data_IF_117925013647
#
_entry.id   IF_117925013647
#
_cell.length_a   1.000
_cell.length_b   1.000
_cell.length_c   1.000
_cell.angle_alpha   90.00
_cell.angle_beta   90.00
_cell.angle_gamma   90.00
#
_symmetry.space_group_name_H-M   'P 1'
#
loop_
_entity.id
_entity.type
_entity.pdbx_description
1 polymer ?
#
# COMPACT_ATOMS: atom_id res chain seq x y z
N UNK A 1 -15.22 -23.18 23.83
CA UNK A 1 -15.29 -21.38 23.59
C UNK A 1 -14.96 -22.04 21.97
N UNK A 2 -15.29 -21.16 20.60
CA UNK A 2 -15.15 -21.28 19.24
C UNK A 2 -14.24 -20.24 19.69
N UNK A 3 -12.53 -20.00 19.36
CA UNK A 3 -11.84 -19.31 19.63
C UNK A 3 -12.08 -18.06 18.18
N UNK A 4 -12.99 -18.18 17.50
CA UNK A 4 -13.69 -17.33 16.57
C UNK A 4 -14.36 -15.86 17.28
N UNK A 5 -14.85 -16.65 18.25
CA UNK A 5 -15.79 -15.52 19.29
C UNK A 5 -15.12 -15.00 19.55
N UNK A 6 -14.30 -15.43 20.27
CA UNK A 6 -13.60 -14.47 21.63
C UNK A 6 -12.61 -13.43 20.97
N UNK A 7 -12.17 -14.41 19.37
CA UNK A 7 -11.41 -12.35 18.59
C UNK A 7 -12.06 -11.26 18.10
N UNK A 8 -13.67 -12.05 17.59
CA UNK A 8 -14.81 -11.21 17.67
C UNK A 8 -14.88 -9.96 18.47
N UNK A 9 -15.41 -10.79 19.44
CA UNK A 9 -15.80 -9.78 20.74
C UNK A 9 -14.68 -8.50 21.22
N UNK A 10 -13.35 -9.29 21.35
CA UNK A 10 -12.24 -8.64 21.56
C UNK A 10 -11.77 -7.30 20.41
N UNK A 11 -12.29 -7.84 19.13
CA UNK A 11 -11.87 -6.69 17.58
C UNK A 11 -13.01 -5.67 18.45
N UNK A 12 -14.57 -5.86 18.31
CA UNK A 12 -15.91 -4.43 18.60
C UNK A 12 -15.32 -4.57 20.00
N UNK A 13 -14.82 -4.83 20.85
CA UNK A 13 -14.67 -3.79 22.45
C UNK A 13 -13.12 -2.89 21.98
N UNK A 14 -12.46 -3.42 21.38
CA UNK A 14 -11.15 -2.59 20.87
C UNK A 14 -11.75 -1.22 19.55
N UNK A 15 -12.46 -1.59 19.10
CA UNK A 15 -13.43 -0.53 17.84
C UNK A 15 -14.07 0.28 18.96
N UNK A 16 -14.79 -0.08 19.44
CA UNK A 16 -15.78 1.13 20.31
C UNK A 16 -15.20 2.26 21.17
N UNK A 17 -14.03 1.42 21.59
CA UNK A 17 -12.62 2.24 22.51
C UNK A 17 -11.91 3.16 21.94
N UNK A 18 -11.42 3.23 20.64
CA UNK A 18 -10.72 3.48 19.18
C UNK A 18 -10.77 5.26 19.52
N UNK A 19 -12.07 5.75 20.11
CA UNK A 19 -12.44 7.36 20.01
C UNK A 19 -12.18 7.74 21.01
N UNK A 20 -12.53 6.97 22.52
CA UNK A 20 -12.38 7.38 23.81
C UNK A 20 -10.56 7.75 24.23
N UNK A 21 -10.44 6.10 24.13
CA UNK A 21 -8.92 5.87 24.48
C UNK A 21 -8.17 5.25 23.39
N UNK A 22 -7.62 5.64 22.38
CA UNK A 22 -6.80 5.12 21.01
C UNK A 22 -5.00 4.44 21.44
N UNK A 23 -5.21 4.79 22.63
CA UNK A 23 -3.95 3.89 23.29
C UNK A 23 -4.12 2.71 23.93
N UNK A 24 -5.39 2.35 24.77
CA UNK A 24 -5.90 1.43 25.18
C UNK A 24 -6.50 0.56 24.09
N UNK A 25 -7.04 1.48 23.11
CA UNK A 25 -7.48 0.58 21.53
C UNK A 25 -5.97 -0.25 21.02
N UNK A 26 -4.75 0.33 21.00
CA UNK A 26 -3.93 -0.29 20.51
C UNK A 26 -3.50 -1.68 21.17
N UNK A 27 -3.29 -1.57 22.46
CA UNK A 27 -2.91 -2.96 23.33
C UNK A 27 -4.56 -3.44 23.55
N UNK A 28 -5.83 -3.50 23.06
CA UNK A 28 -6.53 -4.48 23.13
C UNK A 28 -6.36 -4.61 21.53
N UNK A 29 -6.13 -4.28 21.17
CA UNK A 29 -5.42 -4.52 19.11
C UNK A 29 -4.78 -5.73 18.99
N UNK A 30 -3.32 -5.38 20.11
CA UNK A 30 -2.00 -6.42 19.89
C UNK A 30 -2.87 -8.08 21.15
N UNK A 31 -3.96 -7.70 22.32
CA UNK A 31 -4.27 -8.92 22.49
C UNK A 31 -4.98 -9.66 21.06
N UNK A 32 -5.99 -9.15 20.23
CA UNK A 32 -6.32 -9.55 19.16
C UNK A 32 -5.37 -10.86 18.67
N UNK A 33 -4.16 -10.02 18.19
CA UNK A 33 -2.65 -10.54 17.17
C UNK A 33 -2.09 -11.81 18.53
N UNK A 34 -1.91 -11.47 19.78
CA UNK A 34 -1.45 -12.28 20.81
C UNK A 34 -2.06 -13.76 20.56
N UNK A 35 -3.67 -13.94 20.87
CA UNK A 35 -4.88 -14.57 20.97
C UNK A 35 -5.03 -15.67 19.26
N UNK A 36 -4.25 -14.92 18.47
CA UNK A 36 -4.15 -15.40 16.83
C UNK A 36 -3.05 -16.30 16.81
N UNK A 37 -2.16 -16.26 17.68
CA UNK A 37 -1.69 -17.15 18.45
C UNK A 37 0.06 -17.59 17.32
N UNK A 38 -0.08 -16.71 15.97
CA UNK A 38 0.75 -17.22 15.28
C UNK A 38 0.21 -17.68 13.62
N UNK A 39 -1.28 -18.16 13.71
CA UNK A 39 -1.57 -18.42 12.31
C UNK A 39 -2.52 -16.78 11.72
N UNK A 40 -1.94 -16.67 11.01
CA UNK A 40 -2.70 -15.44 10.55
C UNK A 40 -4.04 -15.34 9.57
N UNK A 41 -4.84 -14.74 10.61
CA UNK A 41 -6.48 -15.04 10.24
C UNK A 41 -6.79 -13.48 9.85
N UNK A 42 -8.05 -13.68 9.39
CA UNK A 42 -8.87 -12.25 8.97
C UNK A 42 -9.07 -11.60 9.86
N UNK A 43 -9.04 -11.61 11.75
CA UNK A 43 -9.08 -10.60 12.80
C UNK A 43 -7.73 -10.15 12.62
N UNK A 44 -7.04 -10.73 13.02
CA UNK A 44 -5.15 -10.23 13.18
C UNK A 44 -5.00 -8.95 11.81
N UNK A 45 -5.80 -9.31 10.73
CA UNK A 45 -5.80 -8.61 9.71
C UNK A 45 -6.48 -7.37 9.63
N UNK A 46 -7.59 -7.48 10.58
CA UNK A 46 -8.27 -6.77 10.23
C UNK A 46 -8.40 -5.42 11.80
N UNK A 47 -7.02 -5.94 12.77
CA UNK A 47 -7.06 -5.73 14.37
C UNK A 47 -5.58 -4.94 13.45
N UNK A 48 -4.96 -5.39 12.50
CA UNK A 48 -3.62 -4.18 12.32
C UNK A 48 -4.25 -3.55 11.47
N UNK A 49 -5.18 -3.04 10.60
CA UNK A 49 -5.72 -2.16 9.44
C UNK A 49 -5.82 -1.37 10.93
N UNK A 50 -6.70 -1.34 11.84
CA UNK A 50 -6.96 -0.31 12.89
C UNK A 50 -5.90 0.29 13.31
N UNK A 51 -4.90 -1.03 13.68
CA UNK A 51 -3.68 -0.03 14.79
C UNK A 51 -3.60 0.98 13.73
N UNK A 52 -2.72 0.65 12.30
CA UNK A 52 -2.28 1.37 11.22
C UNK A 52 -3.21 2.76 11.48
N UNK A 53 -4.25 3.15 11.25
CA UNK A 53 -5.08 4.27 11.51
C UNK A 53 -5.13 4.78 12.28
N UNK A 54 -5.01 4.05 13.59
CA UNK A 54 -5.11 4.93 15.00
C UNK A 54 -3.67 5.18 15.61
N UNK A 55 -2.51 4.65 14.53
CA UNK A 55 -1.17 5.12 14.66
C UNK A 55 -0.88 6.48 14.06
N UNK A 56 -1.30 6.09 12.97
CA UNK A 56 -1.30 7.55 11.94
C UNK A 56 -2.18 8.72 12.66
N UNK A 57 -3.44 8.60 13.32
CA UNK A 57 -3.77 9.75 13.76
C UNK A 57 -3.03 10.35 15.38
N UNK A 58 -2.25 9.27 15.84
CA UNK A 58 -1.15 9.55 17.08
C UNK A 58 0.26 9.99 16.48
N UNK A 59 0.16 10.28 15.18
CA UNK A 59 1.61 10.68 15.00
C UNK A 59 2.91 9.69 15.08
N UNK A 60 2.12 8.37 15.47
CA UNK A 60 3.05 7.19 15.59
C UNK A 60 3.53 6.71 14.52
N UNK A 61 4.28 7.63 13.82
CA UNK A 61 4.85 7.03 12.28
C UNK A 61 5.38 5.82 11.72
N UNK A 62 6.46 5.71 13.04
CA UNK A 62 7.63 4.03 13.50
C UNK A 62 6.65 3.37 13.28
N UNK A 63 5.79 3.01 14.50
CA UNK A 63 4.89 2.06 14.83
C UNK A 63 4.03 1.84 13.99
N UNK A 64 3.25 2.73 12.89
CA UNK A 64 2.44 2.53 11.78
C UNK A 64 3.06 1.84 11.15
N UNK A 65 4.47 1.91 10.61
CA UNK A 65 5.12 1.50 9.44
C UNK A 65 5.20 -0.32 10.03
N UNK A 66 5.87 -0.49 11.17
CA UNK A 66 6.19 -1.66 11.82
C UNK A 66 4.95 -3.13 11.57
N UNK A 67 3.63 -1.69 11.88
CA UNK A 67 2.18 -2.79 11.89
C UNK A 67 1.95 -2.75 10.14
N UNK A 68 2.08 -2.17 9.15
CA UNK A 68 1.69 -2.29 7.90
C UNK A 68 2.29 -3.82 7.25
N UNK A 69 4.26 -3.63 7.34
CA UNK A 69 4.51 -4.20 7.14
C UNK A 69 4.33 -6.00 8.00
N UNK A 70 3.79 -5.68 9.10
CA UNK A 70 3.64 -7.08 9.41
C UNK A 70 1.74 -7.53 9.05
N UNK A 71 0.90 -6.77 8.47
CA UNK A 71 -0.14 -6.84 7.79
C UNK A 71 0.24 -7.36 6.25
N UNK A 72 1.21 -6.52 5.51
CA UNK A 72 1.66 -7.04 4.38
C UNK A 72 1.76 -8.69 4.35
N UNK A 73 2.90 -9.27 5.35
CA UNK A 73 2.78 -10.54 5.45
C UNK A 73 1.40 -11.67 5.63
N UNK A 74 0.10 -10.91 5.95
CA UNK A 74 -0.84 -11.54 5.62
C UNK A 74 -1.69 -11.56 4.29
N UNK A 75 -1.13 -11.01 3.28
CA UNK A 75 -1.60 -10.79 1.64
C UNK A 75 -1.88 -11.96 1.04
N UNK A 76 -0.26 -13.10 1.15
CA UNK A 76 0.25 -14.24 0.69
C UNK A 76 -0.95 -15.52 0.91
N UNK A 77 -1.59 -15.46 2.78
CA UNK A 77 -2.02 -16.66 3.19
C UNK A 77 -3.26 -16.22 3.58
N UNK A 78 -3.28 -15.30 4.13
CA UNK A 78 -4.34 -14.92 5.42
C UNK A 78 -5.88 -14.39 4.97
N UNK A 79 -5.24 -13.95 4.00
CA UNK A 79 -6.70 -13.18 3.26
C UNK A 79 -6.38 -13.43 1.68
N UNK A 80 -7.77 -13.42 0.88
CA UNK A 80 -8.36 -12.94 -0.58
C UNK A 80 -7.70 -12.20 -0.89
N UNK A 81 -7.08 -12.18 -2.58
CA UNK A 81 -6.33 -11.04 -3.07
C UNK A 81 -7.69 -9.81 -3.06
N UNK A 82 -8.87 -9.81 -3.55
CA UNK A 82 -9.87 -8.63 -3.55
C UNK A 82 -10.13 -8.10 -2.01
N UNK A 83 -9.77 -8.96 -0.96
CA UNK A 83 -9.84 -7.88 0.59
C UNK A 83 -8.08 -7.72 0.72
N UNK A 84 -7.70 -7.97 0.20
CA UNK A 84 -6.19 -7.36 0.36
C UNK A 84 -5.93 -6.28 -0.47
N UNK A 85 -6.40 -6.58 -1.59
CA UNK A 85 -6.58 -4.77 -2.42
C UNK A 85 -7.38 -4.27 -1.95
N UNK A 86 -8.48 -4.30 -1.79
CA UNK A 86 -9.17 -3.07 -0.76
C UNK A 86 -9.12 -2.46 0.30
N UNK A 87 -8.35 -3.12 0.97
CA UNK A 87 -7.55 -2.92 2.46
C UNK A 87 -6.88 -1.91 2.38
N UNK A 88 -5.09 -2.55 1.24
CA UNK A 88 -4.21 -1.33 1.15
C UNK A 88 -4.35 -0.30 0.39
N UNK A 89 -5.04 -0.19 -0.23
CA UNK A 89 -6.18 1.06 -1.50
C UNK A 89 -6.42 1.69 -0.41
N UNK A 90 -7.64 0.76 0.43
CA UNK A 90 -7.82 2.32 1.69
C UNK A 90 -6.77 2.72 2.49
N UNK A 91 -5.80 2.09 2.83
CA UNK A 91 -4.64 2.52 4.06
C UNK A 91 -3.94 3.80 3.20
N UNK A 92 -3.26 3.23 1.82
CA UNK A 92 -2.88 4.04 0.81
C UNK A 92 -3.32 5.20 0.47
N UNK A 93 -4.82 5.56 0.17
CA UNK A 93 -5.85 6.66 0.40
C UNK A 93 -5.98 7.52 1.51
N UNK A 94 -6.26 6.81 3.13
CA UNK A 94 -5.77 7.19 4.40
C UNK A 94 -4.47 7.94 4.22
N UNK A 95 -3.34 7.38 3.86
CA UNK A 95 -2.30 8.01 4.08
C UNK A 95 -1.80 9.01 2.82
N UNK A 96 -2.53 9.18 1.58
CA UNK A 96 -1.91 10.04 0.52
C UNK A 96 -2.55 11.40 1.28
N UNK A 97 -3.43 11.57 2.34
CA UNK A 97 -4.06 12.66 2.80
C UNK A 97 -3.04 13.26 3.81
N UNK A 98 -1.53 12.44 4.53
CA UNK A 98 -0.40 13.30 5.45
C UNK A 98 0.32 13.81 4.28
N UNK A 99 0.66 15.36 5.14
CA UNK A 99 1.88 15.81 4.36
C UNK A 99 3.39 15.10 4.29
N UNK A 100 3.54 14.41 5.10
CA UNK A 100 5.30 13.57 5.24
C UNK A 100 4.98 12.68 4.01
N UNK A 101 5.96 13.86 2.94
CA UNK A 101 6.47 12.63 1.66
C UNK A 101 6.84 11.90 1.76
N UNK A 102 8.17 11.61 2.80
CA UNK A 102 8.69 10.93 3.00
C UNK A 102 8.23 9.51 3.19
N UNK A 103 6.97 9.42 4.10
CA UNK A 103 6.43 8.26 4.80
C UNK A 103 5.74 7.44 3.91
N UNK A 104 5.25 8.60 3.14
CA UNK A 104 4.85 8.24 2.11
C UNK A 104 5.37 7.23 0.89
N UNK A 105 6.35 7.92 0.74
CA UNK A 105 7.21 7.19 0.08
C UNK A 105 7.79 5.92 0.66
N UNK A 106 8.02 5.85 1.82
CA UNK A 106 8.04 4.22 2.44
C UNK A 106 7.02 3.20 2.18
N UNK A 107 5.85 4.12 2.75
CA UNK A 107 4.12 3.33 2.55
C UNK A 107 4.52 2.63 0.99
N UNK A 108 4.64 3.45 -0.13
CA UNK A 108 4.86 2.94 -1.15
C UNK A 108 5.50 1.92 -2.08
N UNK A 109 6.57 2.27 -1.53
CA UNK A 109 7.94 1.41 -1.61
C UNK A 109 7.57 0.18 -1.02
N UNK A 110 7.44 -0.01 0.31
CA UNK A 110 6.89 -1.22 1.11
C UNK A 110 6.10 -2.03 0.17
N UNK A 111 4.71 -1.42 -0.26
CA UNK A 111 4.03 -1.97 -0.59
C UNK A 111 4.15 -2.54 -2.00
N UNK A 112 4.86 -2.25 -3.22
CA UNK A 112 5.65 -2.54 -4.03
C UNK A 112 6.41 -3.62 -3.85
N UNK A 113 7.22 -3.75 -3.25
CA UNK A 113 7.91 -5.29 -2.83
C UNK A 113 7.08 -6.20 -2.31
N UNK A 114 6.36 -6.03 -1.66
CA UNK A 114 5.45 -6.99 -1.23
C UNK A 114 4.04 -7.39 -2.22
N UNK A 115 3.57 -6.54 -2.92
CA UNK A 115 2.87 -6.92 -4.36
C UNK A 115 3.72 -7.69 -5.28
N UNK A 116 4.81 -7.70 -5.51
CA UNK A 116 5.67 -8.04 -6.51
C UNK A 116 5.55 -9.74 -6.22
N UNK A 117 5.96 -10.02 -4.79
CA UNK A 117 5.69 -11.21 -4.43
C UNK A 117 4.84 -12.29 -4.37
N UNK A 118 3.16 -11.18 -4.00
CA UNK A 118 2.32 -11.44 -4.17
C UNK A 118 1.47 -11.90 -6.10
N UNK A 119 2.00 -11.71 -6.60
CA UNK A 119 2.38 -11.47 -8.35
C UNK A 119 0.63 -10.61 -8.49
N UNK A 120 0.81 -9.65 -7.94
CA UNK A 120 -0.35 -8.60 -7.77
C UNK A 120 -0.33 -7.50 -8.82
N UNK A 121 -0.35 -7.90 -10.16
CA UNK A 121 0.14 -6.80 -11.40
C UNK A 121 -0.86 -5.41 -11.44
N UNK A 122 -2.13 -5.97 -11.05
CA UNK A 122 -2.92 -4.56 -11.10
C UNK A 122 -3.00 -3.74 -9.95
N UNK A 123 -2.80 -4.04 -8.67
CA UNK A 123 -2.25 -3.26 -7.89
C UNK A 123 -1.42 -2.84 -7.93
N UNK A 124 -0.09 -3.53 -8.28
CA UNK A 124 1.26 -3.19 -8.31
C UNK A 124 1.08 -1.65 -9.16
N UNK A 125 0.91 -1.97 -10.46
CA UNK A 125 1.13 -1.07 -11.53
C UNK A 125 0.19 0.43 -10.67
N UNK A 126 -1.09 0.34 -10.62
CA UNK A 126 -1.86 1.31 -9.83
C UNK A 126 -0.94 1.95 -8.53
N UNK A 127 -0.06 1.33 -7.74
CA UNK A 127 0.88 2.03 -6.91
C UNK A 127 2.07 2.22 -7.54
N UNK A 128 2.26 1.78 -8.36
CA UNK A 128 3.68 2.37 -9.17
C UNK A 128 3.33 4.22 -9.89
N UNK A 129 2.21 4.02 -10.46
CA UNK A 129 1.84 4.94 -11.04
C UNK A 129 1.87 6.48 -9.81
N UNK A 130 1.04 5.79 -9.16
CA UNK A 130 1.12 6.80 -7.83
C UNK A 130 2.22 7.72 -7.17
N UNK A 131 3.17 6.28 -6.97
CA UNK A 131 4.52 6.47 -6.69
C UNK A 131 5.45 7.43 -7.58
N UNK A 132 5.17 7.02 -8.91
CA UNK A 132 5.71 7.90 -10.24
C UNK A 132 4.58 9.44 -10.30
N UNK A 133 3.83 9.68 -10.12
CA UNK A 133 3.36 10.59 -9.52
C UNK A 133 3.66 11.67 -8.70
N UNK A 134 3.92 10.76 -7.44
CA UNK A 134 4.80 11.71 -6.29
C UNK A 134 6.20 12.22 -6.98
N UNK A 135 7.24 11.24 -7.40
CA UNK A 135 8.82 11.43 -7.61
C UNK A 135 8.04 12.61 -8.59
N UNK A 136 7.51 12.56 -9.79
CA UNK A 136 7.13 13.88 -10.49
C UNK A 136 7.24 15.18 -9.71
N UNK A 137 5.71 15.21 -8.84
CA UNK A 137 5.54 16.09 -7.85
C UNK A 137 7.12 16.83 -7.01
N UNK A 138 7.92 16.17 -6.83
CA UNK A 138 9.14 16.30 -6.11
C UNK A 138 9.97 16.95 -6.67
N UNK A 139 10.22 16.52 -8.62
CA UNK A 139 11.18 16.93 -9.42
C UNK A 139 12.10 15.85 -9.17
N UNK A 140 12.13 14.99 -8.73
CA UNK A 140 12.80 13.67 -8.83
C UNK A 140 12.92 13.09 -9.83
N UNK A 141 12.97 13.45 -10.98
CA UNK A 141 13.27 12.97 -12.69
C UNK A 141 14.09 11.42 -12.62
N UNK A 142 15.40 11.85 -12.30
CA UNK A 142 16.10 10.50 -11.91
C UNK A 142 15.30 8.91 -11.46
N UNK A 143 14.61 9.14 -10.80
CA UNK A 143 13.72 7.69 -9.66
C UNK A 143 12.68 7.63 -10.84
N UNK A 144 11.81 8.70 -11.26
CA UNK A 144 10.68 8.98 -11.82
C UNK A 144 11.38 7.80 -13.29
N UNK A 145 11.82 7.97 -13.85
CA UNK A 145 12.50 7.46 -14.95
C UNK A 145 12.79 5.83 -14.72
N UNK A 146 13.18 5.53 -13.52
CA UNK A 146 13.37 4.35 -13.01
C UNK A 146 11.61 3.61 -12.75
N UNK A 147 10.72 4.27 -12.00
CA UNK A 147 9.58 3.79 -12.14
C UNK A 147 8.98 4.02 -13.70
N UNK A 148 9.20 4.36 -14.58
CA UNK A 148 8.53 4.70 -15.74
C UNK A 148 9.36 3.55 -16.97
N UNK A 149 10.09 2.57 -16.61
CA UNK A 149 10.92 2.20 -17.52
C UNK A 149 10.28 0.34 -16.82
N UNK A 150 10.12 0.60 -15.38
CA UNK A 150 9.40 -0.24 -14.58
C UNK A 150 8.13 -0.77 -15.49
N UNK A 151 7.50 0.51 -15.29
CA UNK A 151 6.07 0.13 -16.02
C UNK A 151 5.41 -0.40 -16.98
N UNK A 152 6.59 0.11 -18.48
CA UNK A 152 6.72 0.09 -19.08
C UNK A 152 7.18 -1.39 -19.90
N UNK A 153 8.20 -1.96 -19.28
CA UNK A 153 8.63 -3.26 -19.32
C UNK A 153 7.12 -4.12 -18.51
N UNK A 154 6.61 -3.97 -17.82
CA UNK A 154 5.22 -4.35 -17.59
C UNK A 154 3.93 -4.56 -18.19
N UNK A 155 4.22 -3.41 -19.35
CA UNK A 155 3.17 -3.14 -20.38
C UNK A 155 3.75 -3.95 -21.75
N UNK A 156 5.11 -4.65 -21.77
CA UNK A 156 5.86 -5.18 -22.94
C UNK A 156 5.33 -6.72 -23.15
N UNK A 157 4.99 -7.46 -24.01
CA UNK A 157 5.15 -8.73 -24.55
C UNK A 157 6.74 -9.47 -24.31
N UNK A 158 6.66 -10.86 -24.27
CA UNK A 158 7.71 -11.41 -24.30
C UNK A 158 8.91 -11.22 -25.19
N UNK A 159 8.15 -10.63 -26.61
CA UNK A 159 8.98 -10.32 -27.71
C UNK A 159 9.27 -8.84 -27.72
N UNK A 160 8.93 -8.09 -26.73
CA UNK A 160 10.02 -6.78 -26.35
C UNK A 160 8.77 -5.44 -26.98
N UNK A 161 7.60 -6.25 -27.59
CA UNK A 161 6.57 -5.04 -28.18
C UNK A 161 5.56 -4.52 -26.98
N UNK A 162 5.06 -3.56 -27.67
CA UNK A 162 4.14 -3.07 -26.84
C UNK A 162 2.72 -3.94 -27.34
N UNK A 163 2.25 -4.35 -25.77
CA UNK A 163 0.79 -5.25 -25.31
C UNK A 163 -0.01 -4.88 -25.57
N UNK A 164 -0.85 -4.18 -26.74
CA UNK A 164 -2.31 -3.67 -27.07
C UNK A 164 -3.38 -3.91 -26.29
N UNK A 165 -3.17 -4.95 -25.63
CA UNK A 165 -4.75 -5.39 -24.47
C UNK A 165 -4.56 -4.56 -23.41
N UNK A 166 -3.03 -3.85 -22.77
CA UNK A 166 -2.78 -2.84 -21.96
C UNK A 166 -2.60 -1.28 -22.44
N UNK A 167 -3.44 -0.81 -23.67
CA UNK A 167 -3.21 0.10 -23.94
C UNK A 167 -3.70 1.16 -23.68
N UNK A 168 -4.60 1.35 -22.41
CA UNK A 168 -4.89 1.75 -21.61
C UNK A 168 -3.71 2.36 -20.74
N UNK A 169 -2.84 1.44 -19.68
CA UNK A 169 -1.87 1.89 -19.16
C UNK A 169 -0.70 2.12 -19.59
N UNK A 170 -0.27 2.00 -20.85
CA UNK A 170 0.45 2.60 -21.89
C UNK A 170 0.55 3.94 -22.21
N UNK A 171 -0.95 4.50 -22.18
CA UNK A 171 -1.61 5.60 -22.38
C UNK A 171 -1.14 6.95 -21.32
N UNK A 172 -1.21 6.42 -20.13
CA UNK A 172 -1.25 6.83 -18.56
C UNK A 172 0.70 6.96 -18.62
N UNK A 173 1.86 5.84 -18.81
CA UNK A 173 2.89 5.76 -18.65
C UNK A 173 3.24 7.12 -19.94
N UNK A 174 3.04 6.52 -20.73
CA UNK A 174 3.56 8.07 -21.98
C UNK A 174 2.95 9.48 -21.46
N UNK A 175 1.62 9.33 -21.16
CA UNK A 175 1.60 11.37 -20.36
C UNK A 175 2.66 11.19 -19.25
N UNK A 176 2.30 10.09 -18.40
CA UNK A 176 3.96 10.94 -17.32
C UNK A 176 5.30 10.95 -17.57
N UNK A 177 5.64 10.46 -18.85
CA UNK A 177 6.75 10.53 -19.55
C UNK A 177 7.10 11.83 -20.04
N UNK A 178 5.58 12.32 -21.03
CA UNK A 178 5.73 13.44 -21.31
C UNK A 178 5.82 14.58 -20.57
N UNK A 179 4.89 14.47 -19.79
CA UNK A 179 4.88 15.92 -18.20
C UNK A 179 6.50 15.96 -17.73
N UNK A 180 6.64 14.75 -17.42
CA UNK A 180 8.49 14.81 -17.00
C UNK A 180 9.19 15.40 -17.86
N UNK A 181 9.56 15.09 -19.64
CA UNK A 181 10.40 15.46 -20.37
C UNK A 181 10.07 16.94 -20.34
N UNK A 182 8.70 17.63 -20.57
CA UNK A 182 8.22 18.86 -20.61
C UNK A 182 8.46 19.96 -19.45
N UNK A 183 8.60 19.09 -18.03
CA UNK A 183 9.34 19.61 -17.19
C UNK A 183 10.61 20.19 -17.36
N UNK A 184 11.14 19.38 -17.68
CA UNK A 184 13.02 19.11 -17.66
C UNK A 184 13.43 20.01 -18.68
N UNK A 185 12.42 20.61 -19.88
CA UNK A 185 12.98 21.32 -20.36
C UNK A 185 13.47 20.61 -21.90
N UNK A 186 13.48 19.30 -21.67
CA UNK A 186 14.17 18.62 -22.34
C UNK A 186 13.40 18.07 -24.04
N UNK A 187 13.04 19.02 -24.79
CA UNK A 187 12.33 19.26 -25.93
C UNK A 187 13.15 17.94 -26.95
N UNK A 188 14.31 17.66 -26.67
CA UNK A 188 15.43 16.65 -28.25
C UNK A 188 14.48 15.23 -27.70
N UNK A 189 13.76 14.99 -26.41
CA UNK A 189 13.16 13.57 -26.28
C UNK A 189 12.17 13.18 -27.05
N UNK A 190 11.14 14.32 -26.70
CA UNK A 190 9.92 14.35 -26.92
C UNK A 190 9.49 13.61 -28.97
#
# INVERSE_FOLDING_TARGET
SEPDVDLENQYYNSKALKEEDPKGALDNFQKVLDLEGGDKGEWGFKALKQMIKINFRLQNYDEMMRRYKALLTYIKSAVTRNHSEKSINSILDYISTSKQMELLQDFYETTLEALKDAKNERLWFKTMTKLGKLYFDREEYSRLSKILKQLHASCQTDDGEDDLKKGTQLLEIYALEIQMYTAQKNNKKL
#
